data_IF_485875547658
#
_entry.id   IF_485875547658
#
_cell.length_a   1.000
_cell.length_b   1.000
_cell.length_c   1.000
_cell.angle_alpha   90.00
_cell.angle_beta   90.00
_cell.angle_gamma   90.00
#
_symmetry.space_group_name_H-M   'P 1'
#
loop_
_entity.id
_entity.type
_entity.pdbx_description
1 polymer ?
#
# COMPACT_ATOMS: atom_id res chain seq x y z
N UNK A 1 -25.51 15.14 13.84
CA UNK A 1 -23.79 15.36 13.27
C UNK A 1 -23.71 15.03 12.65
N UNK A 2 -22.96 14.95 11.14
CA UNK A 2 -22.28 14.22 10.06
C UNK A 2 -21.33 13.79 10.93
N UNK A 3 -21.01 12.52 10.22
CA UNK A 3 -19.58 11.76 10.97
C UNK A 3 -18.10 12.52 10.90
N UNK A 4 -18.22 13.10 9.89
CA UNK A 4 -16.79 13.78 9.44
C UNK A 4 -16.89 15.20 10.64
N UNK A 5 -18.31 15.71 11.06
CA UNK A 5 -17.59 16.86 11.66
C UNK A 5 -17.97 16.27 13.35
N UNK A 6 -18.23 14.89 13.01
CA UNK A 6 -17.73 13.96 14.87
C UNK A 6 -16.26 14.11 14.97
N UNK A 7 -15.84 13.34 13.50
CA UNK A 7 -14.22 13.03 13.48
C UNK A 7 -13.72 14.41 13.94
N UNK A 8 -13.98 15.83 13.44
CA UNK A 8 -12.81 17.04 13.33
C UNK A 8 -12.89 17.33 14.33
N UNK A 9 -14.21 17.20 15.82
CA UNK A 9 -14.13 17.51 16.92
C UNK A 9 -13.75 16.69 17.62
N UNK A 10 -13.39 15.56 17.53
CA UNK A 10 -13.06 14.59 18.93
C UNK A 10 -11.69 14.26 18.62
N UNK A 11 -11.43 13.82 17.32
CA UNK A 11 -10.01 13.26 17.07
C UNK A 11 -8.75 14.35 16.92
N UNK A 12 -7.95 14.82 17.50
CA UNK A 12 -7.15 15.12 17.67
C UNK A 12 -5.49 14.59 16.62
N UNK A 13 -4.96 15.81 15.90
CA UNK A 13 -3.69 15.56 15.20
C UNK A 13 -2.76 15.10 16.13
N UNK A 14 -1.49 14.50 15.03
CA UNK A 14 -0.14 15.22 16.30
C UNK A 14 0.16 14.33 17.55
N UNK A 15 -0.70 13.70 18.24
CA UNK A 15 -1.59 12.62 19.24
C UNK A 15 -1.34 10.79 19.05
N UNK A 16 -0.59 10.22 20.12
CA UNK A 16 -0.95 9.08 19.60
C UNK A 16 -1.88 8.17 19.78
N UNK A 17 -2.22 6.87 18.99
CA UNK A 17 -3.52 6.09 19.48
C UNK A 17 -3.90 6.22 21.29
N UNK A 18 -2.45 5.72 21.83
CA UNK A 18 -2.29 5.29 23.28
C UNK A 18 -2.89 6.55 24.10
N UNK A 19 -2.28 8.15 23.33
CA UNK A 19 -3.10 9.24 24.42
C UNK A 19 -4.21 9.78 24.08
N UNK A 20 -4.87 9.17 22.95
CA UNK A 20 -6.30 9.45 23.05
C UNK A 20 -7.32 8.36 22.56
N UNK A 21 -7.30 7.41 23.23
CA UNK A 21 -8.15 6.40 23.50
C UNK A 21 -9.87 6.60 23.60
N UNK A 22 -9.46 7.33 24.69
CA UNK A 22 -11.00 8.03 25.03
C UNK A 22 -11.84 8.12 24.41
N UNK A 23 -11.02 9.21 23.06
CA UNK A 23 -11.66 9.69 22.22
C UNK A 23 -12.19 9.13 21.13
N UNK A 24 -10.89 7.97 20.40
CA UNK A 24 -11.63 6.89 19.29
C UNK A 24 -12.11 5.91 19.91
N UNK A 25 -12.58 5.50 21.19
CA UNK A 25 -13.37 5.15 21.89
C UNK A 25 -15.04 5.11 21.25
N UNK A 26 -15.14 6.19 21.25
CA UNK A 26 -16.42 7.19 20.59
C UNK A 26 -17.07 6.34 19.52
N UNK A 27 -16.04 5.52 18.74
CA UNK A 27 -16.39 5.54 17.46
C UNK A 27 -16.20 3.82 17.44
N UNK A 28 -16.11 2.66 18.73
CA UNK A 28 -16.41 1.46 18.90
C UNK A 28 -17.81 1.07 18.45
N UNK A 29 -18.99 2.31 18.25
CA UNK A 29 -20.52 1.70 17.81
C UNK A 29 -20.68 2.40 16.38
N UNK A 30 -19.42 2.69 15.34
CA UNK A 30 -19.93 3.67 14.31
C UNK A 30 -20.94 2.17 13.50
N UNK A 31 -21.84 2.85 12.54
CA UNK A 31 -22.55 2.52 11.58
C UNK A 31 -21.91 2.10 10.45
N UNK A 32 -22.79 1.36 9.34
CA UNK A 32 -22.18 0.90 8.43
C UNK A 32 -21.83 2.24 7.21
N UNK A 33 -23.25 2.47 7.34
CA UNK A 33 -23.38 3.87 6.87
C UNK A 33 -22.43 4.89 6.97
N UNK A 34 -21.94 5.06 8.55
CA UNK A 34 -20.72 5.92 8.95
C UNK A 34 -19.41 5.51 8.35
N UNK A 35 -19.45 3.92 8.24
CA UNK A 35 -18.06 3.40 7.57
C UNK A 35 -17.97 3.66 6.24
N UNK A 36 -19.23 3.73 5.34
CA UNK A 36 -18.76 3.97 3.83
C UNK A 36 -18.92 5.56 3.88
N UNK A 37 -19.18 6.40 5.07
CA UNK A 37 -19.14 7.66 5.05
C UNK A 37 -17.33 8.00 5.09
N UNK A 38 -16.65 7.26 5.58
CA UNK A 38 -15.10 7.10 5.59
C UNK A 38 -14.51 7.06 4.26
N UNK A 39 -15.09 5.85 3.45
CA UNK A 39 -14.55 5.59 2.37
C UNK A 39 -14.17 6.91 1.18
N UNK A 40 -14.96 8.14 1.44
CA UNK A 40 -14.77 9.33 0.40
C UNK A 40 -13.81 10.47 1.33
N UNK A 41 -13.21 10.34 2.14
CA UNK A 41 -12.92 11.40 2.96
C UNK A 41 -11.32 11.27 2.86
N UNK A 42 -10.39 11.08 1.93
CA UNK A 42 -9.08 11.12 1.40
C UNK A 42 -8.03 11.98 2.16
N UNK A 43 -9.09 13.19 2.28
CA UNK A 43 -8.31 14.57 2.86
C UNK A 43 -8.44 14.64 4.35
N UNK A 44 -8.86 14.49 4.90
CA UNK A 44 -8.40 14.15 6.58
C UNK A 44 -7.48 13.10 7.06
N UNK A 45 -6.63 13.99 7.74
CA UNK A 45 -5.95 13.19 9.03
C UNK A 45 -6.16 12.47 10.17
N UNK A 46 -7.70 13.13 10.27
CA UNK A 46 -8.04 12.00 11.43
C UNK A 46 -9.55 11.04 11.35
N UNK A 47 -9.64 11.11 9.81
CA UNK A 47 -10.20 10.10 9.15
C UNK A 47 -9.27 8.92 9.56
N UNK A 48 -8.01 8.81 8.65
CA UNK A 48 -7.00 8.04 9.09
C UNK A 48 -6.68 7.67 9.77
N UNK A 49 -6.40 8.73 10.74
CA UNK A 49 -6.34 8.00 12.11
C UNK A 49 -7.04 7.09 12.67
N UNK A 50 -8.92 7.24 12.44
CA UNK A 50 -10.00 6.47 12.78
C UNK A 50 -10.04 5.27 12.37
N UNK A 51 -9.30 5.08 11.06
CA UNK A 51 -9.42 3.83 10.21
C UNK A 51 -7.93 3.01 10.86
N UNK A 52 -7.30 3.46 11.07
CA UNK A 52 -6.16 2.86 11.77
C UNK A 52 -6.36 2.08 13.26
N UNK A 53 -7.29 3.17 14.01
CA UNK A 53 -7.51 2.64 15.21
C UNK A 53 -8.82 1.41 15.17
N UNK A 54 -9.91 1.50 14.16
CA UNK A 54 -10.92 0.97 13.63
C UNK A 54 -9.79 -0.84 13.03
N UNK A 55 -9.35 -0.83 12.60
CA UNK A 55 -8.32 -1.72 12.38
C UNK A 55 -9.34 -2.58 11.39
N UNK A 56 -8.43 -3.61 10.60
CA UNK A 56 -9.22 -4.32 9.46
C UNK A 56 -10.85 -5.19 9.69
N UNK A 57 -10.60 -6.36 11.18
CA UNK A 57 -11.81 -6.58 11.43
C UNK A 57 -13.48 -6.10 11.18
N UNK A 58 -13.44 -4.52 11.53
CA UNK A 58 -14.31 -3.49 11.27
C UNK A 58 -14.26 -3.34 10.41
N UNK A 59 -13.39 -3.17 9.43
CA UNK A 59 -13.80 -2.82 8.20
C UNK A 59 -13.60 -3.38 6.68
N UNK A 60 -13.54 -4.81 7.23
CA UNK A 60 -13.25 -5.89 6.44
C UNK A 60 -14.07 -5.29 5.04
N UNK A 61 -15.80 -5.29 5.01
CA UNK A 61 -16.26 -5.50 3.84
C UNK A 61 -15.97 -4.11 3.18
N UNK A 62 -15.08 -3.18 3.41
CA UNK A 62 -14.70 -1.91 2.79
C UNK A 62 -13.24 -1.88 2.50
N UNK A 63 -12.92 -2.92 2.55
CA UNK A 63 -11.02 -3.12 2.45
C UNK A 63 -10.68 -2.33 1.01
N UNK A 64 -11.64 -3.17 -0.11
CA UNK A 64 -11.48 -2.86 -1.09
C UNK A 64 -11.40 -0.89 -1.48
N UNK A 65 -12.35 -0.53 -0.89
CA UNK A 65 -12.67 1.13 -0.86
C UNK A 65 -11.06 1.82 -0.65
N UNK A 66 -10.99 0.97 0.58
CA UNK A 66 -9.75 1.51 1.66
C UNK A 66 -8.55 1.79 0.76
N UNK A 67 -8.21 0.13 -0.14
CA UNK A 67 -7.41 0.22 -0.96
C UNK A 67 -7.45 1.26 -1.73
N UNK A 68 -8.06 1.83 -2.59
CA UNK A 68 -8.27 3.24 -3.29
C UNK A 68 -7.23 4.62 -2.78
N UNK A 69 -7.27 4.45 -1.46
CA UNK A 69 -6.78 5.54 -0.54
C UNK A 69 -5.39 5.58 -1.24
N UNK A 70 -4.58 4.50 -1.34
CA UNK A 70 -3.44 4.07 -1.70
C UNK A 70 -2.87 4.84 -3.22
N UNK A 71 -3.88 5.48 -3.75
CA UNK A 71 -3.62 5.60 -5.52
C UNK A 71 -2.70 7.28 -5.37
N UNK A 72 -2.87 7.36 -3.94
CA UNK A 72 -1.97 8.67 -3.73
C UNK A 72 -1.58 8.66 -2.38
N UNK A 73 -0.36 8.18 -2.51
CA UNK A 73 -0.30 8.18 -1.04
C UNK A 73 0.43 9.58 -0.28
N UNK A 74 0.61 10.96 -1.16
CA UNK A 74 -0.13 12.02 -0.70
C UNK A 74 -1.07 12.46 0.16
N UNK A 75 -2.13 11.70 -0.22
CA UNK A 75 -3.52 12.03 0.57
C UNK A 75 -3.18 11.94 2.06
N UNK A 76 -3.94 12.85 2.74
CA UNK A 76 -3.24 12.97 4.99
C UNK A 76 -4.35 11.28 5.15
N UNK A 77 -5.14 11.02 4.65
CA UNK A 77 -5.89 9.53 5.24
C UNK A 77 -4.83 8.50 4.56
N UNK A 78 -3.87 8.55 3.73
CA UNK A 78 -3.05 7.26 2.87
C UNK A 78 -2.29 6.33 4.26
N UNK A 79 -2.03 7.50 5.41
CA UNK A 79 -0.79 6.85 6.74
C UNK A 79 -1.75 5.92 6.92
N UNK A 80 -2.84 6.31 7.97
CA UNK A 80 -3.17 5.42 8.80
C UNK A 80 -4.28 3.95 8.14
N UNK A 81 -4.77 4.14 6.62
CA UNK A 81 -5.33 3.07 5.50
C UNK A 81 -4.02 2.10 5.44
N UNK A 82 -3.10 2.75 5.23
CA UNK A 82 -1.94 1.52 4.79
C UNK A 82 -1.38 0.90 5.77
N UNK A 83 -1.37 1.54 7.30
CA UNK A 83 -1.46 0.42 8.56
C UNK A 83 -2.33 -0.50 8.68
N UNK A 84 -3.87 0.19 8.25
CA UNK A 84 -4.47 -0.80 8.67
C UNK A 84 -4.62 -2.05 8.15
N UNK A 85 -4.29 -1.66 6.28
CA UNK A 85 -4.25 -2.71 4.94
C UNK A 85 -3.10 -3.92 5.19
N UNK A 86 -1.88 -3.30 5.90
CA UNK A 86 -1.14 -4.05 6.14
C UNK A 86 -1.10 -5.25 7.30
N UNK A 87 -1.94 -4.81 8.20
CA UNK A 87 -2.78 -6.12 9.60
C UNK A 87 -3.56 -6.63 8.72
N UNK A 88 -4.21 -6.46 7.58
CA UNK A 88 -5.35 -7.31 7.00
C UNK A 88 -4.92 -8.99 6.11
N UNK A 89 -3.26 -8.40 6.04
CA UNK A 89 -2.69 -9.51 5.65
C UNK A 89 -2.85 -10.49 4.42
N UNK A 90 -3.38 -11.71 4.61
CA UNK A 90 -3.83 -12.73 3.49
C UNK A 90 -5.44 -12.30 3.00
N UNK A 91 -6.36 -11.35 3.59
CA UNK A 91 -7.61 -10.70 3.71
C UNK A 91 -7.22 -9.74 2.97
N UNK A 92 -6.42 -9.20 2.46
CA UNK A 92 -6.44 -7.94 1.04
C UNK A 92 -5.63 -8.30 0.00
N UNK A 93 -5.32 -9.68 0.13
CA UNK A 93 -4.25 -10.28 -0.57
C UNK A 93 -5.40 -10.28 -2.29
N UNK A 94 -6.89 -11.06 -2.35
CA UNK A 94 -7.60 -11.59 -3.56
C UNK A 94 -7.82 -9.58 -4.33
N UNK A 95 -7.64 -8.65 -3.23
CA UNK A 95 -8.18 -7.28 -3.42
C UNK A 95 -6.54 -6.75 -4.24
N UNK A 96 -5.65 -6.84 -3.85
CA UNK A 96 -4.38 -6.20 -4.34
C UNK A 96 -3.54 -7.00 -5.76
N UNK A 97 -4.42 -8.23 -6.11
CA UNK A 97 -4.22 -8.67 -7.45
C UNK A 97 -5.42 -8.57 -8.35
N UNK A 98 -6.90 -8.22 -7.71
CA UNK A 98 -7.45 -7.52 -8.47
C UNK A 98 -6.91 -6.15 -8.81
N UNK A 99 -6.30 -5.28 -8.49
CA UNK A 99 -6.00 -3.94 -8.56
C UNK A 99 -4.59 -4.39 -9.62
N UNK A 100 -4.16 -5.25 -9.01
CA UNK A 100 -3.03 -5.41 -10.12
C UNK A 100 -2.86 -5.88 -11.75
N UNK A 101 -3.91 -7.08 -11.61
CA UNK A 101 -4.39 -7.25 -13.11
C UNK A 101 -5.99 -6.40 -13.56
N UNK A 102 -6.67 -5.49 -13.13
CA UNK A 102 -7.35 -5.07 -13.50
C UNK A 102 -6.81 -3.62 -13.73
N UNK A 103 -6.04 -2.77 -13.08
CA UNK A 103 -6.08 -1.25 -12.78
C UNK A 103 -4.46 -1.34 -13.72
N UNK A 104 -4.30 -2.26 -14.98
CA UNK A 104 -2.75 -2.14 -15.42
C UNK A 104 -2.14 -0.90 -15.64
N UNK A 105 -3.16 0.30 -15.54
CA UNK A 105 -2.29 1.67 -16.02
C UNK A 105 -1.74 2.50 -14.80
N UNK A 106 -2.30 1.80 -13.90
CA UNK A 106 -2.21 2.65 -12.83
C UNK A 106 -1.15 2.28 -11.71
N UNK A 107 0.55 2.70 -12.73
CA UNK A 107 1.53 2.29 -11.89
C UNK A 107 2.24 3.00 -10.44
N UNK A 108 1.64 4.43 -10.09
CA UNK A 108 1.71 4.45 -9.00
C UNK A 108 0.90 4.04 -7.62
N UNK A 109 -0.32 3.85 -8.13
CA UNK A 109 -0.92 3.01 -7.25
C UNK A 109 -0.27 1.81 -6.84
N UNK A 110 0.16 1.25 -7.93
CA UNK A 110 1.27 -0.26 -7.73
C UNK A 110 2.13 -0.14 -7.28
N UNK A 111 2.76 0.55 -7.19
CA UNK A 111 4.19 1.46 -6.59
C UNK A 111 3.55 2.05 -5.38
N UNK A 112 2.49 2.70 -4.50
CA UNK A 112 2.51 2.77 -3.21
C UNK A 112 1.81 1.41 -2.64
N UNK A 113 1.30 -0.06 -2.98
CA UNK A 113 0.89 -0.87 -2.36
C UNK A 113 1.94 -1.61 -2.17
N UNK A 114 2.90 -1.71 -3.23
CA UNK A 114 4.07 -1.95 -3.11
C UNK A 114 4.83 -1.94 -1.90
N UNK A 115 5.37 -0.46 -1.89
CA UNK A 115 5.91 0.20 -0.68
C UNK A 115 5.24 0.50 0.88
N UNK A 116 4.18 0.85 0.52
CA UNK A 116 3.38 0.84 2.20
C UNK A 116 2.93 -0.66 2.72
N UNK A 117 2.14 -1.31 1.77
CA UNK A 117 1.74 -2.74 2.00
C UNK A 117 2.77 -4.30 2.04
N UNK A 118 3.73 -4.32 0.74
CA UNK A 118 3.83 -5.53 0.95
C UNK A 118 5.33 -5.67 0.96
N UNK A 119 6.11 -4.63 0.99
CA UNK A 119 7.29 -4.62 1.51
C UNK A 119 7.36 -5.00 3.34
N UNK A 120 6.62 -4.63 3.90
CA UNK A 120 6.47 -4.61 5.21
C UNK A 120 5.75 -5.98 5.84
N UNK A 121 5.38 -7.25 5.08
CA UNK A 121 5.08 -8.36 4.86
C UNK A 121 6.25 -9.25 5.23
N UNK A 122 6.10 -10.43 5.36
CA UNK A 122 7.42 -11.63 5.70
C UNK A 122 6.88 -12.39 4.17
N UNK A 123 8.24 -13.23 4.33
CA UNK A 123 8.19 -14.53 2.89
C UNK A 123 7.29 -14.99 2.39
N UNK A 124 6.67 -15.48 3.34
CA UNK A 124 5.72 -16.35 3.23
C UNK A 124 4.28 -15.62 2.22
N UNK A 125 3.74 -14.32 3.06
CA UNK A 125 2.79 -13.58 2.74
C UNK A 125 3.25 -12.89 1.24
N UNK A 126 4.17 -12.01 1.02
CA UNK A 126 4.85 -12.20 -0.30
C UNK A 126 4.78 -12.85 -1.37
N UNK A 127 5.17 -14.33 -1.19
CA UNK A 127 5.20 -15.37 -1.69
C UNK A 127 4.29 -15.37 -3.03
N UNK A 128 2.91 -14.92 -2.05
CA UNK A 128 1.46 -15.51 -2.65
C UNK A 128 0.80 -14.41 -3.39
N UNK A 129 2.05 -13.31 -3.43
CA UNK A 129 2.00 -12.46 -4.65
C UNK A 129 3.17 -12.59 -5.32
N UNK A 130 3.90 -13.36 -5.89
CA UNK A 130 5.14 -13.89 -6.30
C UNK A 130 4.64 -13.02 -8.38
N UNK A 131 4.02 -14.06 -8.83
CA UNK A 131 3.24 -14.49 -9.64
C UNK A 131 2.87 -12.88 -10.42
N UNK A 132 2.23 -11.85 -9.72
CA UNK A 132 1.72 -10.18 -9.89
C UNK A 132 3.23 -9.41 -10.01
N UNK A 133 3.88 -10.12 -8.81
CA UNK A 133 5.21 -9.08 -8.92
C UNK A 133 6.16 -9.32 -9.83
N UNK A 134 6.25 -10.28 -10.55
CA UNK A 134 7.00 -10.85 -11.77
C UNK A 134 6.11 -10.32 -13.28
N UNK A 135 5.22 -10.22 -13.08
CA UNK A 135 4.35 -9.18 -13.98
C UNK A 135 4.71 -7.69 -13.94
N UNK A 136 4.67 -7.24 -12.71
CA UNK A 136 5.02 -5.90 -12.90
C UNK A 136 6.88 -5.76 -13.17
N UNK A 137 7.52 -6.79 -12.88
CA UNK A 137 8.49 -6.33 -13.01
C UNK A 137 8.62 -6.43 -15.05
N UNK A 138 7.76 -7.16 -15.53
CA UNK A 138 8.04 -7.53 -17.16
C UNK A 138 7.80 -6.49 -18.06
N UNK A 139 6.43 -5.56 -17.24
CA UNK A 139 5.51 -4.25 -17.87
C UNK A 139 6.81 -3.28 -17.93
N UNK A 140 8.18 -3.31 -17.07
CA UNK A 140 8.58 -2.08 -16.87
C UNK A 140 8.37 -0.36 -17.28
N UNK A 141 7.18 -0.81 -15.85
CA UNK A 141 6.54 0.58 -15.83
C UNK A 141 7.77 1.95 -15.38
N UNK A 142 7.87 3.30 -15.71
CA UNK A 142 8.15 4.34 -15.15
C UNK A 142 7.81 5.15 -14.27
N UNK A 143 6.78 4.09 -13.37
CA UNK A 143 7.00 5.02 -12.03
C UNK A 143 7.16 4.36 -11.04
N UNK A 144 7.98 3.19 -11.23
CA UNK A 144 8.71 2.82 -9.90
C UNK A 144 8.40 1.41 -9.41
N UNK A 145 7.07 0.80 -9.72
CA UNK A 145 6.23 -0.42 -9.49
C UNK A 145 7.42 -1.88 -9.69
N UNK A 146 8.00 -1.69 -10.66
CA UNK A 146 8.76 -2.58 -11.58
C UNK A 146 10.30 -2.76 -11.01
N UNK A 147 10.60 -1.91 -10.60
CA UNK A 147 12.17 -2.20 -9.45
C UNK A 147 11.93 -1.97 -7.84
N UNK A 148 10.61 -1.91 -7.47
CA UNK A 148 10.41 -2.00 -6.44
C UNK A 148 9.92 -3.56 -5.88
N UNK A 149 9.05 -4.01 -6.92
CA UNK A 149 8.76 -5.46 -7.12
C UNK A 149 10.01 -6.24 -7.05
N UNK A 150 11.04 -6.14 -8.00
CA UNK A 150 11.80 -6.57 -7.82
C UNK A 150 13.05 -7.02 -6.85
N UNK A 151 13.16 -5.65 -6.36
CA UNK A 151 13.69 -5.39 -4.76
C UNK A 151 13.16 -6.28 -4.50
N UNK A 152 11.83 -6.17 -3.87
CA UNK A 152 10.91 -6.97 -2.83
C UNK A 152 11.17 -8.48 -3.28
N UNK A 153 11.32 -8.99 -4.15
CA UNK A 153 11.27 -10.57 -4.16
C UNK A 153 12.98 -10.83 -4.35
N UNK A 154 13.94 -9.76 -4.39
CA UNK A 154 15.23 -10.19 -3.81
C UNK A 154 15.02 -10.09 -2.65
N UNK A 155 15.13 -9.29 -1.87
CA UNK A 155 14.93 -8.91 -0.33
C UNK A 155 14.29 -10.36 0.59
N UNK A 156 13.27 -10.67 0.01
CA UNK A 156 12.41 -11.99 0.69
C UNK A 156 12.95 -13.33 -0.02
N UNK A 157 13.77 -13.49 -0.95
CA UNK A 157 14.65 -14.45 -1.26
C UNK A 157 13.56 -15.48 -1.86
N UNK A 158 12.54 -14.71 -2.34
CA UNK A 158 11.90 -15.38 -3.54
C UNK A 158 12.31 -15.78 -4.89
N UNK A 159 13.02 -15.08 -5.67
CA UNK A 159 14.01 -15.53 -6.75
C UNK A 159 15.36 -15.67 -6.81
N UNK A 160 15.74 -16.54 -7.29
CA UNK A 160 17.17 -16.90 -7.51
C UNK A 160 18.11 -15.59 -7.77
N UNK A 161 19.68 -15.84 -7.79
CA UNK A 161 20.37 -14.64 -8.05
C UNK A 161 20.84 -14.65 -9.69
N UNK A 162 20.16 -15.93 -10.11
CA UNK A 162 20.34 -16.12 -11.79
C UNK A 162 19.39 -15.00 -12.06
N UNK A 163 18.02 -15.44 -11.20
CA UNK A 163 16.34 -14.47 -12.21
C UNK A 163 16.92 -13.23 -11.76
N UNK A 164 17.33 -12.93 -10.46
CA UNK A 164 17.58 -11.45 -10.37
C UNK A 164 18.50 -10.48 -11.13
N UNK A 165 20.01 -10.99 -11.61
CA UNK A 165 20.42 -10.93 -13.10
C UNK A 165 19.69 -10.12 -14.16
N UNK A 166 18.83 -11.38 -14.63
CA UNK A 166 18.19 -11.69 -15.36
C UNK A 166 16.96 -10.35 -15.74
N UNK A 167 16.20 -10.74 -14.37
CA UNK A 167 15.24 -9.25 -14.67
C UNK A 167 16.19 -8.48 -14.24
N UNK A 168 17.12 -7.83 -13.89
CA UNK A 168 18.00 -6.64 -13.53
C UNK A 168 18.70 -6.21 -15.05
N UNK A 169 19.04 -7.29 -15.65
CA UNK A 169 19.64 -6.54 -17.03
C UNK A 169 17.97 -5.99 -18.46
N UNK A 170 17.29 -6.95 -18.02
CA UNK A 170 15.83 -6.86 -18.73
C UNK A 170 15.36 -5.20 -18.75
N UNK A 171 15.52 -4.98 -16.90
CA UNK A 171 15.00 -3.78 -16.62
C UNK A 171 16.08 -2.42 -17.25
N UNK A 172 17.19 -2.57 -17.24
CA UNK A 172 18.43 -2.03 -17.93
C UNK A 172 18.14 -1.63 -18.99
N UNK A 173 18.18 -2.50 -19.99
CA UNK A 173 17.31 -2.80 -21.32
C UNK A 173 16.39 -1.73 -21.89
N UNK A 174 14.96 -1.69 -20.93
CA UNK A 174 13.82 -1.65 -20.73
C UNK A 174 13.73 0.41 -20.60
N UNK A 175 14.95 0.77 -19.94
CA UNK A 175 14.95 1.87 -19.42
C UNK A 175 16.27 2.45 -20.05
N UNK A 176 16.57 1.94 -21.47
CA UNK A 176 17.60 2.73 -22.21
C UNK A 176 17.79 4.01 -22.57
N UNK A 177 18.53 4.74 -22.74
CA UNK A 177 18.08 6.17 -22.74
C UNK A 177 17.87 7.50 -21.90
N UNK A 178 17.27 6.55 -20.57
CA UNK A 178 16.24 7.39 -19.54
C UNK A 178 17.59 7.14 -18.24
N UNK A 179 18.43 8.01 -18.41
CA UNK A 179 19.89 8.03 -16.87
C UNK A 179 18.72 7.73 -15.61
N UNK A 180 17.52 8.52 -15.14
CA UNK A 180 17.01 8.48 -13.83
C UNK A 180 16.50 7.07 -13.47
N UNK A 181 16.12 6.70 -14.52
CA UNK A 181 15.21 5.46 -14.26
C UNK A 181 16.43 3.71 -14.47
N UNK A 182 17.73 4.44 -15.30
CA UNK A 182 18.96 3.71 -14.98
C UNK A 182 19.22 3.51 -13.00
N UNK A 183 19.63 5.05 -12.81
CA UNK A 183 20.51 5.26 -11.80
C UNK A 183 19.57 4.47 -10.54
N UNK A 184 18.15 4.97 -10.42
CA UNK A 184 16.81 4.40 -9.46
C UNK A 184 17.06 2.44 -9.65
N UNK A 185 17.35 2.34 -10.73
CA UNK A 185 17.19 0.59 -10.75
C UNK A 185 18.27 -0.18 -9.78
N UNK A 186 20.12 1.15 -10.34
CA UNK A 186 21.01 0.89 -9.34
C UNK A 186 21.28 0.70 -8.08
N UNK A 187 20.46 1.94 -7.65
CA UNK A 187 20.63 2.14 -6.30
C UNK A 187 19.45 1.24 -5.28
N UNK A 188 18.49 1.20 -5.85
CA UNK A 188 17.53 0.40 -4.95
C UNK A 188 18.03 -1.28 -5.12
N UNK A 189 18.48 -2.18 -6.51
CA UNK A 189 19.10 -3.01 -6.17
C UNK A 189 20.45 -3.30 -5.48
N UNK A 190 21.12 -2.77 -5.64
CA UNK A 190 22.30 -2.22 -5.10
C UNK A 190 22.89 -1.98 -3.64
N UNK A 191 22.23 -1.03 -3.29
CA UNK A 191 22.12 -0.87 -1.87
C UNK A 191 21.24 -1.65 -0.62
N UNK A 192 20.82 -2.94 -1.28
CA UNK A 192 20.77 -3.94 -0.37
C UNK A 192 21.24 -5.51 -0.59
N UNK A 193 22.58 -5.02 -1.27
CA UNK A 193 23.41 -6.84 -1.29
C UNK A 193 24.68 -6.50 -0.53
#
# INVERSE_FOLDING_TARGET
MKLIERIENTIEYGISFDQQLENLSQFDHITEDEILELTVHIKSYKVGILIEYLGFEKLNNYLPSFLEFLQDANWPASGGVSKMLVKAREIIIPEIKRVFNEFTNDETWHYWILVLIIKNWNKELVNKLKPELIKLIIKADKEGASIQALSILKEKELISEIEIKEYYQYLLKKFEGDKFWIEDLKDEIKARS
#
